data_IF_773881258015
#
_entry.id   IF_773881258015
#
_cell.length_a   1.000
_cell.length_b   1.000
_cell.length_c   1.000
_cell.angle_alpha   90.00
_cell.angle_beta   90.00
_cell.angle_gamma   90.00
#
_symmetry.space_group_name_H-M   'P 1'
#
loop_
_entity.id
_entity.type
_entity.pdbx_description
1 polymer ?
#
# COMPACT_ATOMS: atom_id res chain seq x y z
N UNK A 1 21.59 -10.50 -41.99
CA UNK A 1 22.21 -11.17 -40.38
C UNK A 1 22.42 -9.37 -39.49
N UNK A 2 21.40 -9.67 -38.95
CA UNK A 2 21.49 -7.59 -38.21
C UNK A 2 22.36 -8.38 -36.82
N UNK A 3 23.26 -7.24 -36.57
CA UNK A 3 24.39 -7.26 -35.62
C UNK A 3 23.68 -6.99 -33.94
N UNK A 4 24.28 -7.74 -33.52
CA UNK A 4 23.95 -7.61 -31.84
C UNK A 4 24.39 -6.37 -31.03
N UNK A 5 23.40 -5.30 -30.84
CA UNK A 5 23.86 -4.42 -30.38
C UNK A 5 24.47 -4.94 -28.34
N UNK A 6 25.51 -5.03 -28.65
CA UNK A 6 26.48 -4.89 -27.14
C UNK A 6 25.95 -3.80 -26.64
N UNK A 7 25.41 -4.16 -25.18
CA UNK A 7 25.01 -2.91 -24.25
C UNK A 7 26.27 -2.79 -23.06
N UNK A 8 27.11 -1.31 -23.06
CA UNK A 8 28.02 -1.00 -22.66
C UNK A 8 27.96 -1.66 -21.21
N UNK A 9 28.77 -2.44 -20.59
CA UNK A 9 29.71 -2.30 -19.34
C UNK A 9 29.14 -0.93 -18.78
N UNK A 10 29.33 0.14 -19.35
CA UNK A 10 29.37 1.19 -18.59
C UNK A 10 27.83 1.77 -17.89
N UNK A 11 27.06 1.34 -17.96
CA UNK A 11 25.57 1.41 -17.63
C UNK A 11 25.24 1.14 -15.84
N UNK A 12 26.32 -0.01 -16.01
CA UNK A 12 26.78 -1.11 -14.54
C UNK A 12 27.07 0.16 -13.23
N UNK A 13 28.28 0.29 -14.01
CA UNK A 13 29.76 1.33 -12.95
C UNK A 13 29.12 2.21 -12.40
N UNK A 14 28.30 3.31 -13.33
CA UNK A 14 27.51 4.59 -13.21
C UNK A 14 26.49 4.52 -12.34
N UNK A 15 25.66 3.51 -11.89
CA UNK A 15 24.55 3.51 -11.46
C UNK A 15 25.23 2.90 -9.76
N UNK A 16 26.51 2.79 -9.44
CA UNK A 16 26.97 2.42 -8.25
C UNK A 16 26.92 3.56 -7.77
N UNK A 17 27.50 4.95 -8.52
CA UNK A 17 28.04 5.94 -7.77
C UNK A 17 26.84 6.88 -7.94
N UNK A 18 26.09 6.49 -7.63
CA UNK A 18 24.53 7.76 -7.74
C UNK A 18 24.28 7.26 -6.12
N UNK A 19 24.79 8.17 -5.28
CA UNK A 19 23.34 7.59 -3.83
C UNK A 19 22.57 8.83 -3.88
N UNK A 20 21.08 8.03 -3.53
CA UNK A 20 19.97 9.22 -3.20
C UNK A 20 20.04 10.46 -2.43
N UNK A 21 20.76 9.66 -1.25
CA UNK A 21 21.59 10.03 -0.03
C UNK A 21 21.66 12.17 -0.37
N UNK A 22 21.70 12.40 0.83
CA UNK A 22 22.15 14.04 1.05
C UNK A 22 23.90 13.81 1.81
N UNK A 23 23.90 12.42 2.70
CA UNK A 23 25.24 11.69 3.55
C UNK A 23 25.16 10.59 3.13
N UNK A 24 26.13 9.57 2.55
CA UNK A 24 26.33 8.16 2.76
C UNK A 24 26.38 8.09 4.02
N UNK A 25 26.78 8.69 5.03
CA UNK A 25 27.57 8.66 6.17
C UNK A 25 26.20 7.49 7.28
N UNK A 26 25.18 8.16 6.37
CA UNK A 26 24.06 8.14 7.17
C UNK A 26 22.91 7.60 6.96
N UNK A 27 23.37 6.69 6.30
CA UNK A 27 22.40 5.50 5.35
C UNK A 27 21.63 4.77 6.37
N UNK A 28 20.25 5.63 6.50
CA UNK A 28 19.13 3.96 7.34
C UNK A 28 18.86 2.94 6.63
N UNK A 29 17.88 2.07 7.52
CA UNK A 29 16.69 1.28 6.80
C UNK A 29 15.46 2.12 6.10
N UNK A 30 15.43 2.26 4.98
CA UNK A 30 13.95 2.76 4.78
C UNK A 30 13.16 1.97 4.69
N UNK A 31 12.33 2.00 5.80
CA UNK A 31 10.62 0.93 6.30
C UNK A 31 9.19 1.87 5.57
N UNK A 32 9.21 0.93 4.66
CA UNK A 32 7.52 1.38 4.05
C UNK A 32 6.52 0.16 4.67
N UNK A 33 5.68 1.31 5.97
CA UNK A 33 4.75 0.33 6.18
C UNK A 33 3.06 0.59 5.74
N UNK A 34 2.86 -0.33 5.27
CA UNK A 34 1.16 -0.45 4.45
C UNK A 34 0.31 -1.33 4.82
N UNK A 35 -0.90 -1.26 4.26
CA UNK A 35 -1.74 -2.61 4.41
C UNK A 35 -2.28 -3.10 3.34
N UNK A 36 -3.07 -4.24 3.56
CA UNK A 36 -3.81 -4.95 2.47
C UNK A 36 -5.05 -4.30 1.95
N UNK A 37 -5.43 -3.58 0.67
CA UNK A 37 -5.74 -2.97 0.09
C UNK A 37 -5.78 -1.09 0.32
N UNK A 38 -4.20 -1.11 0.29
CA UNK A 38 -4.13 0.13 1.39
C UNK A 38 -2.78 0.79 0.11
N UNK A 39 -2.77 -0.17 -1.21
CA UNK A 39 -1.76 0.42 -2.12
C UNK A 39 -0.77 -0.17 -2.17
N UNK A 40 -0.49 -1.71 -1.66
CA UNK A 40 0.92 -2.16 -1.84
C UNK A 40 1.51 -2.40 -3.11
N UNK A 41 0.65 -2.93 -4.08
CA UNK A 41 1.31 -3.41 -5.45
C UNK A 41 1.80 -2.03 -6.32
N UNK A 42 1.33 -0.44 -5.47
CA UNK A 42 1.43 0.45 -5.90
C UNK A 42 3.06 1.11 -5.55
N UNK A 43 3.38 0.55 -4.05
CA UNK A 43 4.66 0.72 -3.49
C UNK A 43 5.64 0.05 -4.14
N UNK A 44 5.21 -1.28 -4.25
CA UNK A 44 6.13 -2.40 -4.63
C UNK A 44 6.68 -2.08 -5.67
N UNK A 45 5.80 -1.20 -6.68
CA UNK A 45 6.20 -0.79 -8.37
C UNK A 45 7.49 0.40 -8.31
N UNK A 46 6.94 1.13 -7.24
CA UNK A 46 7.88 2.35 -7.16
C UNK A 46 8.75 2.33 -6.07
N UNK A 47 9.02 1.77 -5.39
CA UNK A 47 10.36 1.36 -3.95
C UNK A 47 11.46 0.50 -5.00
N UNK A 48 10.72 -0.52 -5.64
CA UNK A 48 11.61 -1.32 -6.64
C UNK A 48 12.45 -0.53 -7.75
N UNK A 49 11.55 -0.06 -8.52
CA UNK A 49 11.89 0.71 -9.28
C UNK A 49 13.08 1.59 -8.74
N UNK A 50 12.80 2.58 -7.81
CA UNK A 50 13.62 3.20 -6.78
C UNK A 50 15.23 2.54 -6.55
N UNK A 51 15.00 1.85 -5.54
CA UNK A 51 16.11 0.29 -5.43
C UNK A 51 16.95 0.59 -6.95
N UNK A 52 16.13 -0.20 -8.11
CA UNK A 52 16.94 -0.77 -9.25
C UNK A 52 17.75 0.39 -9.89
N UNK A 53 17.33 1.80 -9.61
CA UNK A 53 17.60 3.16 -10.04
C UNK A 53 18.98 3.67 -9.89
N UNK A 54 18.92 3.54 -8.05
CA UNK A 54 20.31 3.76 -7.37
C UNK A 54 21.13 2.60 -6.28
N UNK A 55 20.70 1.16 -7.24
CA UNK A 55 21.45 0.25 -6.85
C UNK A 55 21.70 -0.44 -5.28
N UNK A 56 20.31 -0.06 -4.99
CA UNK A 56 19.70 -0.39 -3.65
C UNK A 56 18.60 -1.47 -3.45
N UNK A 57 19.31 -2.44 -2.01
CA UNK A 57 18.20 -3.49 -2.04
C UNK A 57 17.42 -3.56 -1.54
N UNK A 58 16.02 -4.14 -2.63
CA UNK A 58 14.43 -3.68 -1.75
C UNK A 58 14.34 -5.22 -1.38
N UNK A 59 13.41 -4.97 -0.37
CA UNK A 59 13.07 -6.42 0.08
C UNK A 59 11.57 -6.07 0.72
N UNK A 60 10.36 -6.79 -0.09
CA UNK A 60 9.21 -6.99 0.20
C UNK A 60 8.63 -8.32 1.05
N UNK A 61 8.62 -8.25 2.62
CA UNK A 61 8.43 -9.71 2.96
C UNK A 61 8.13 -9.07 5.19
N UNK A 62 7.45 -10.48 4.84
CA UNK A 62 7.53 -9.89 6.88
C UNK A 62 9.36 -9.55 7.53
N UNK A 63 8.48 -9.24 9.02
CA UNK A 63 10.05 -8.54 9.22
C UNK A 63 11.14 -9.76 9.50
N UNK A 64 11.05 -11.14 10.16
CA UNK A 64 11.42 -12.28 10.48
C UNK A 64 12.23 -12.94 9.41
N UNK A 65 11.80 -12.27 8.34
CA UNK A 65 12.88 -12.47 7.05
C UNK A 65 14.00 -11.36 6.71
N UNK A 66 13.85 -10.48 7.29
CA UNK A 66 14.31 -8.85 6.84
C UNK A 66 15.90 -9.26 6.88
N UNK A 67 16.62 -9.18 5.21
CA UNK A 67 18.21 -9.61 5.71
C UNK A 67 18.96 -8.23 5.77
N UNK A 68 20.22 -8.49 6.68
CA UNK A 68 20.83 -7.62 6.78
C UNK A 68 21.30 -6.30 6.13
N UNK A 69 21.57 -6.38 4.37
CA UNK A 69 21.91 -6.55 3.54
C UNK A 69 21.01 -5.26 2.71
N UNK A 70 19.34 -4.98 3.18
CA UNK A 70 18.00 -4.70 2.76
C UNK A 70 18.47 -3.12 3.52
N UNK A 71 18.88 -2.36 2.18
CA UNK A 71 18.08 -0.91 2.12
C UNK A 71 16.76 -0.36 2.21
N UNK A 72 16.11 -1.02 1.74
CA UNK A 72 14.14 -0.72 1.50
C UNK A 72 13.98 -1.66 2.05
N UNK A 73 13.02 -1.51 3.26
CA UNK A 73 12.08 -2.61 3.27
C UNK A 73 10.38 -1.77 3.29
N UNK A 74 9.83 -2.98 2.89
CA UNK A 74 8.49 -2.68 2.97
C UNK A 74 7.63 -4.19 3.57
N UNK A 75 7.15 -3.99 4.60
CA UNK A 75 5.68 -4.74 5.07
C UNK A 75 4.92 -4.30 4.84
N UNK A 76 4.05 -5.56 4.73
CA UNK A 76 2.84 -5.32 3.96
C UNK A 76 0.84 -5.58 4.95
N UNK A 77 1.62 -5.51 6.00
CA UNK A 77 0.52 -5.66 7.24
C UNK A 77 0.44 -4.47 7.79
N UNK A 78 1.67 -3.71 8.24
CA UNK A 78 2.78 -2.99 8.91
C UNK A 78 3.62 -3.69 10.86
N UNK A 79 3.55 -4.79 10.29
CA UNK A 79 3.60 -5.42 11.53
C UNK A 79 5.20 -5.51 11.31
N UNK A 80 5.59 -4.49 12.44
CA UNK A 80 6.59 -3.84 12.09
C UNK A 80 6.99 -4.08 13.85
N UNK A 81 7.83 -4.87 14.26
CA UNK A 81 8.48 -4.60 15.93
C UNK A 81 9.91 -3.32 16.03
N UNK A 82 9.50 -2.03 15.95
CA UNK A 82 10.76 -1.27 15.48
C UNK A 82 11.78 -1.12 16.53
N UNK A 83 11.66 -1.67 17.59
CA UNK A 83 12.48 -1.89 18.56
C UNK A 83 13.80 -3.18 18.07
N UNK A 84 13.36 -3.89 17.27
CA UNK A 84 14.18 -4.73 16.57
C UNK A 84 14.87 -4.44 15.16
N UNK A 85 14.79 -3.12 14.74
CA UNK A 85 15.15 -2.68 13.52
C UNK A 85 16.65 -2.17 13.59
N UNK A 86 17.44 -2.05 12.58
CA UNK A 86 18.82 -1.21 12.97
C UNK A 86 18.10 0.35 12.99
N UNK A 87 18.92 1.33 12.82
CA UNK A 87 18.31 2.64 12.33
C UNK A 87 18.07 3.03 11.32
N UNK A 88 16.73 3.42 11.42
CA UNK A 88 15.97 3.51 10.44
C UNK A 88 14.72 4.67 10.00
N UNK A 89 14.09 5.06 8.71
CA UNK A 89 13.36 6.46 8.68
C UNK A 89 12.11 5.30 7.97
N UNK A 90 11.34 5.99 8.14
CA UNK A 90 9.57 5.34 7.80
C UNK A 90 9.28 5.98 7.26
N UNK A 91 7.93 5.53 6.12
CA UNK A 91 6.60 6.11 6.29
C UNK A 91 5.39 5.07 5.91
N UNK A 92 4.34 5.73 6.76
CA UNK A 92 3.42 4.85 7.05
C UNK A 92 2.13 5.23 6.37
N UNK A 93 1.04 4.45 5.59
CA UNK A 93 0.29 4.52 4.46
C UNK A 93 -1.35 3.86 5.17
N UNK A 94 -1.94 4.86 5.37
CA UNK A 94 -3.29 4.38 5.40
C UNK A 94 -4.70 4.46 4.84
N UNK A 95 -5.44 3.93 4.93
CA UNK A 95 -6.79 4.44 3.83
C UNK A 95 -8.00 4.35 4.62
N UNK A 96 -9.63 4.92 4.10
CA UNK A 96 -10.48 4.94 4.86
C UNK A 96 -11.00 3.23 4.54
N UNK A 97 -11.04 2.80 6.04
CA UNK A 97 -11.57 1.82 6.51
C UNK A 97 -12.92 1.34 5.97
N UNK A 98 -13.49 2.37 5.42
CA UNK A 98 -14.86 1.76 4.39
C UNK A 98 -14.69 1.18 3.06
N UNK A 99 -13.22 2.26 2.19
CA UNK A 99 -12.85 2.03 1.25
C UNK A 99 -12.28 0.31 1.24
N UNK A 100 -11.75 0.24 1.83
CA UNK A 100 -10.78 -0.61 2.69
C UNK A 100 -11.65 -2.31 2.46
N UNK A 101 -12.72 -2.01 3.11
CA UNK A 101 -13.58 -3.23 2.76
C UNK A 101 -14.34 -3.02 1.12
N UNK A 102 -14.81 -2.32 0.70
CA UNK A 102 -15.05 -2.56 -0.64
C UNK A 102 -13.61 -2.88 -1.22
N UNK A 103 -12.82 -2.47 -1.36
CA UNK A 103 -11.53 -2.71 -2.46
C UNK A 103 -11.24 -4.19 -1.48
N UNK A 104 -11.53 -4.56 -0.37
CA UNK A 104 -11.11 -6.04 -0.24
C UNK A 104 -12.09 -7.37 -0.63
N UNK A 105 -13.11 -6.48 -1.09
CA UNK A 105 -14.51 -7.51 -1.18
C UNK A 105 -14.63 -7.88 -3.06
N UNK A 106 -14.36 -6.77 -3.68
CA UNK A 106 -14.14 -6.64 -5.22
C UNK A 106 -13.35 -7.08 -5.32
N UNK A 107 -11.90 -7.48 -4.61
CA UNK A 107 -10.87 -8.22 -5.07
C UNK A 107 -10.98 -9.14 -4.86
N UNK A 108 -10.94 -10.08 -3.68
CA UNK A 108 -11.21 -11.19 -3.12
C UNK A 108 -12.15 -12.16 -4.32
N UNK A 109 -13.35 -11.38 -4.96
CA UNK A 109 -13.84 -12.07 -6.00
C UNK A 109 -13.28 -12.45 -7.02
N UNK A 110 -12.29 -12.07 -7.47
CA UNK A 110 -11.51 -12.35 -8.72
C UNK A 110 -9.58 -12.75 -8.41
N UNK A 111 -9.12 -12.81 -7.14
CA UNK A 111 -8.01 -12.59 -6.83
C UNK A 111 -7.05 -14.06 -7.24
N UNK A 112 -6.24 -13.93 -7.59
CA UNK A 112 -5.63 -15.56 -7.74
C UNK A 112 -4.54 -15.68 -6.37
N UNK A 113 -4.42 -14.53 -5.07
CA UNK A 113 -3.19 -15.23 -4.42
C UNK A 113 -4.05 -16.41 -3.70
N UNK A 114 -2.68 -17.39 -3.26
CA UNK A 114 -3.27 -18.62 -2.88
C UNK A 114 -4.01 -19.03 -1.67
N UNK A 115 -3.23 -17.48 -0.60
CA UNK A 115 -4.35 -18.23 0.55
C UNK A 115 -5.88 -17.58 0.61
N UNK A 116 -6.65 -16.98 -0.62
CA UNK A 116 -7.71 -16.66 -0.76
C UNK A 116 -8.55 -18.26 -1.59
N UNK A 117 -7.52 -19.06 -2.22
CA UNK A 117 -8.29 -20.84 -2.59
C UNK A 117 -7.81 -21.66 -1.55
N UNK A 118 -7.45 -21.29 -0.39
CA UNK A 118 -7.27 -22.75 0.45
C UNK A 118 -9.01 -22.50 1.08
N UNK A 119 -9.07 -23.95 1.05
CA UNK A 119 -10.79 -24.13 2.02
C UNK A 119 -10.53 -23.90 3.57
N UNK A 120 -11.15 -23.84 4.42
CA UNK A 120 -11.48 -23.37 5.66
C UNK A 120 -12.82 -23.73 6.26
N UNK A 121 -12.29 -24.35 7.51
CA UNK A 121 -13.32 -25.25 8.39
C UNK A 121 -14.47 -24.17 9.06
N UNK A 122 -14.01 -22.95 9.32
CA UNK A 122 -14.55 -21.90 9.40
C UNK A 122 -15.86 -21.26 8.48
N UNK A 123 -15.61 -21.20 7.45
CA UNK A 123 -16.37 -21.18 6.37
C UNK A 123 -17.00 -22.23 5.54
N UNK A 124 -17.06 -23.39 6.76
CA UNK A 124 -17.86 -24.73 5.79
C UNK A 124 -16.88 -25.19 5.00
N UNK A 125 -15.67 -25.15 4.79
CA UNK A 125 -14.87 -25.95 3.73
C UNK A 125 -15.01 -25.23 2.53
N UNK A 126 -15.33 -24.32 2.44
CA UNK A 126 -15.31 -23.19 0.88
C UNK A 126 -14.05 -22.62 1.43
N UNK A 127 -13.38 -22.06 0.11
CA UNK A 127 -12.55 -20.72 0.11
C UNK A 127 -12.75 -19.62 0.44
N UNK A 128 -11.90 -18.83 0.49
CA UNK A 128 -12.42 -17.32 1.28
C UNK A 128 -13.51 -16.88 -0.11
N UNK A 129 -12.54 -17.08 -1.12
CA UNK A 129 -13.03 -16.44 -2.69
C UNK A 129 -14.94 -17.29 -2.66
N UNK A 130 -14.77 -18.44 -2.47
CA UNK A 130 -16.29 -18.93 -2.89
C UNK A 130 -17.11 -18.76 -1.96
N UNK A 131 -16.83 -18.51 -0.16
CA UNK A 131 -17.45 -18.13 0.34
C UNK A 131 -18.23 -16.52 0.19
N UNK A 132 -17.35 -15.65 -0.48
CA UNK A 132 -17.77 -14.47 -0.89
C UNK A 132 -18.93 -14.67 -1.98
N UNK A 133 -18.74 -15.30 -3.08
CA UNK A 133 -18.84 -15.51 -4.41
C UNK A 133 -20.57 -16.14 -3.78
N UNK A 134 -20.82 -16.86 -2.50
CA UNK A 134 -22.12 -17.52 -2.00
C UNK A 134 -23.28 -16.55 -1.28
N UNK A 135 -22.80 -15.05 -1.21
CA UNK A 135 -23.22 -14.04 -1.12
C UNK A 135 -24.33 -13.40 -2.35
N UNK A 136 -25.41 -12.82 -1.82
CA UNK A 136 -25.86 -11.03 -2.73
C UNK A 136 -24.24 -10.13 -2.17
N UNK A 137 -24.44 -8.95 -2.87
CA UNK A 137 -23.53 -7.91 -3.01
C UNK A 137 -23.65 -7.12 -1.29
N UNK A 138 -24.20 -7.06 -1.15
CA UNK A 138 -24.89 -6.43 0.35
C UNK A 138 -24.59 -7.86 1.52
N UNK A 139 -24.76 -8.75 1.80
CA UNK A 139 -24.91 -9.63 2.76
C UNK A 139 -22.68 -9.72 1.86
N UNK A 140 -21.87 -9.94 0.72
CA UNK A 140 -20.42 -10.19 0.86
C UNK A 140 -20.42 -9.34 1.12
N UNK A 141 -20.22 -8.11 0.99
CA UNK A 141 -19.82 -6.62 1.64
C UNK A 141 -19.78 -6.63 3.40
N UNK A 142 -20.97 -7.11 3.95
CA UNK A 142 -20.57 -7.38 5.49
C UNK A 142 -20.00 -8.62 5.55
N UNK A 143 -19.96 -9.78 5.11
CA UNK A 143 -18.91 -10.80 5.06
C UNK A 143 -17.59 -10.41 5.11
N UNK A 144 -16.71 -9.83 3.55
CA UNK A 144 -15.64 -8.88 3.68
C UNK A 144 -15.21 -8.48 5.29
N UNK A 145 -16.41 -7.33 5.66
CA UNK A 145 -16.08 -6.23 6.40
C UNK A 145 -16.08 -7.32 7.58
N UNK A 146 -16.30 -8.20 8.28
CA UNK A 146 -15.83 -9.23 9.20
C UNK A 146 -15.24 -9.87 8.81
N UNK A 147 -14.64 -10.09 7.48
CA UNK A 147 -13.58 -11.30 7.81
C UNK A 147 -11.98 -10.51 7.10
N UNK A 148 -11.22 -10.44 6.09
CA UNK A 148 -10.06 -9.83 6.04
C UNK A 148 -10.03 -8.74 6.24
N UNK A 149 -11.00 -7.47 6.12
CA UNK A 149 -10.72 -6.06 6.10
C UNK A 149 -10.82 -6.20 7.35
N UNK A 150 -11.58 -6.47 8.56
CA UNK A 150 -11.67 -6.46 10.12
C UNK A 150 -10.36 -6.46 10.63
N UNK A 151 -9.51 -7.75 10.08
CA UNK A 151 -8.40 -7.56 10.69
C UNK A 151 -7.16 -6.38 10.56
N UNK A 152 -7.17 -5.90 9.09
CA UNK A 152 -6.62 -4.73 8.75
C UNK A 152 -7.16 -3.36 9.37
N UNK A 153 -8.03 -2.95 9.36
CA UNK A 153 -8.66 -1.91 10.09
C UNK A 153 -8.18 -2.25 11.64
N UNK A 154 -8.20 -3.22 12.47
CA UNK A 154 -7.81 -3.07 13.29
C UNK A 154 -6.31 -3.08 13.77
N UNK A 155 -5.89 -3.19 12.83
CA UNK A 155 -3.96 -3.06 12.96
C UNK A 155 -3.76 -2.19 12.76
N UNK A 156 -4.14 -1.27 11.32
CA UNK A 156 -4.41 0.04 11.37
C UNK A 156 -4.55 0.70 12.31
N UNK A 157 -5.90 0.40 12.74
CA UNK A 157 -6.24 1.22 13.99
C UNK A 157 -5.44 1.53 15.78
N UNK A 158 -4.18 0.12 15.65
CA UNK A 158 -3.26 -0.32 16.68
C UNK A 158 -2.05 0.42 16.58
N UNK A 159 -1.79 0.93 15.09
CA UNK A 159 -0.38 1.40 14.99
C UNK A 159 0.03 2.88 15.68
N UNK A 160 1.16 2.68 16.57
CA UNK A 160 1.84 4.17 17.26
C UNK A 160 2.12 5.03 16.29
N UNK A 161 0.99 5.96 16.11
CA UNK A 161 1.14 7.35 15.43
C UNK A 161 1.91 8.10 15.85
N UNK A 162 2.09 8.57 16.98
CA UNK A 162 3.64 9.19 17.71
C UNK A 162 5.21 8.83 17.55
N UNK A 163 5.13 7.78 16.48
CA UNK A 163 6.44 7.36 16.28
C UNK A 163 7.04 8.49 15.24
N UNK A 164 8.03 9.16 15.83
CA UNK A 164 8.37 10.56 15.02
C UNK A 164 9.46 10.09 13.87
N UNK A 165 9.81 8.61 14.03
CA UNK A 165 10.90 8.11 12.74
C UNK A 165 9.61 8.14 11.65
N UNK A 166 8.19 7.89 12.02
CA UNK A 166 7.40 7.59 10.41
C UNK A 166 7.13 8.96 9.63
N UNK A 167 7.00 9.52 8.49
CA UNK A 167 5.87 10.08 8.21
C UNK A 167 4.98 9.39 7.59
N UNK A 168 2.98 9.66 8.24
CA UNK A 168 2.18 9.65 8.33
C UNK A 168 1.36 10.10 6.94
N UNK A 169 0.55 9.45 6.50
CA UNK A 169 -0.25 9.78 5.11
C UNK A 169 -1.03 8.99 4.93
N UNK A 170 -2.12 9.49 3.72
CA UNK A 170 -3.09 8.51 3.43
C UNK A 170 -3.51 8.33 1.87
N UNK A 171 -4.08 7.41 1.94
CA UNK A 171 -4.00 6.97 0.50
C UNK A 171 -5.18 8.00 -0.53
N UNK A 172 -6.00 8.78 0.28
CA UNK A 172 -6.80 9.49 -0.58
C UNK A 172 -5.52 11.06 -0.93
N UNK A 173 -4.30 11.60 -0.07
CA UNK A 173 -3.67 12.28 -0.23
C UNK A 173 -3.04 12.31 -1.42
N UNK A 174 -2.59 10.95 -1.67
CA UNK A 174 -2.19 10.49 -3.13
C UNK A 174 -2.72 10.65 -4.16
N UNK A 175 -3.47 10.20 -3.98
CA UNK A 175 -4.76 10.38 -5.47
C UNK A 175 -4.66 11.73 -6.03
N UNK A 176 -5.04 12.57 -4.43
CA UNK A 176 -5.51 14.45 -4.71
C UNK A 176 -3.95 14.42 -5.52
N UNK A 177 -2.94 14.04 -4.19
CA UNK A 177 -1.37 15.70 -4.76
C UNK A 177 -0.56 14.36 -4.96
N UNK A 178 -0.29 13.50 -5.48
CA UNK A 178 0.50 12.72 -5.96
C UNK A 178 2.05 12.53 -5.50
N UNK A 179 2.05 14.14 -6.86
CA UNK A 179 3.79 14.22 -6.92
C UNK A 179 4.14 15.11 -5.58
N UNK A 180 3.26 15.79 -4.68
CA UNK A 180 3.87 16.67 -3.71
C UNK A 180 3.79 15.71 -2.44
N UNK A 181 2.81 14.70 -2.11
CA UNK A 181 3.03 13.82 -1.20
C UNK A 181 4.32 12.86 -1.26
N UNK A 182 4.54 12.82 -2.62
CA UNK A 182 5.66 11.78 -2.75
C UNK A 182 7.17 12.54 -2.88
N UNK A 183 7.51 14.14 -2.86
CA UNK A 183 8.45 14.39 -2.31
C UNK A 183 8.55 14.58 -1.20
N UNK A 184 7.59 14.92 -0.11
CA UNK A 184 7.32 15.09 1.05
C UNK A 184 8.41 13.26 1.31
N UNK A 185 7.37 12.87 0.94
CA UNK A 185 8.01 11.27 1.86
C UNK A 185 9.77 10.93 1.18
N UNK A 186 10.27 11.48 0.10
CA UNK A 186 11.56 11.42 -0.68
C UNK A 186 12.75 12.14 0.53
N UNK A 187 12.30 13.26 0.59
CA UNK A 187 12.42 14.49 1.95
C UNK A 187 12.84 13.40 2.87
N UNK A 188 11.65 13.36 3.72
CA UNK A 188 11.99 12.77 4.81
C UNK A 188 12.39 11.18 4.57
N UNK A 189 12.71 10.57 3.97
CA UNK A 189 13.96 9.34 3.67
C UNK A 189 15.52 10.07 3.55
N UNK A 190 15.52 11.19 3.52
CA UNK A 190 16.94 12.16 3.57
C UNK A 190 17.07 11.98 2.23
N UNK A 191 16.56 11.88 1.17
CA UNK A 191 16.75 12.28 -0.48
C UNK A 191 17.57 13.52 -0.55
N UNK A 192 18.24 13.70 -1.51
CA UNK A 192 18.54 15.24 -1.96
C UNK A 192 17.93 15.64 -3.22
N UNK A 193 17.48 17.02 -3.32
CA UNK A 193 16.90 17.27 -4.24
C UNK A 193 17.09 16.58 -5.78
N UNK A 194 18.21 16.11 -6.19
CA UNK A 194 18.31 15.51 -7.48
C UNK A 194 17.94 14.24 -7.63
N UNK A 195 18.18 13.63 -6.19
CA UNK A 195 17.09 12.19 -6.58
C UNK A 195 15.00 12.26 -5.92
N UNK A 196 14.86 13.53 -5.63
CA UNK A 196 13.83 13.62 -5.44
C UNK A 196 13.12 14.06 -6.85
N UNK A 197 13.29 14.85 -8.05
CA UNK A 197 13.08 14.24 -9.16
C UNK A 197 13.25 13.62 -10.22
N UNK A 198 14.12 12.77 -9.64
CA UNK A 198 14.10 11.59 -10.57
C UNK A 198 13.03 10.29 -9.72
N UNK A 199 13.43 10.24 -8.65
CA UNK A 199 12.34 9.40 -7.92
C UNK A 199 10.76 9.65 -8.14
N UNK A 200 10.48 11.53 -8.20
CA UNK A 200 9.18 11.60 -8.61
C UNK A 200 8.46 11.22 -9.92
N UNK A 201 9.62 11.25 -11.46
CA UNK A 201 9.72 10.79 -12.09
C UNK A 201 9.35 8.92 -12.15
N UNK A 202 10.04 8.76 -11.29
CA UNK A 202 9.85 7.32 -11.34
C UNK A 202 8.78 6.88 -11.19
N UNK A 203 7.78 7.84 -10.30
CA UNK A 203 6.40 7.46 -9.33
C UNK A 203 5.85 7.44 -10.37
N UNK A 204 5.39 8.98 -11.22
CA UNK A 204 4.58 9.41 -12.54
C UNK A 204 4.79 8.56 -13.53
N UNK A 205 5.44 7.58 -13.49
CA UNK A 205 5.49 6.32 -14.54
C UNK A 205 4.41 5.37 -13.69
N UNK A 206 4.03 5.06 -12.46
CA UNK A 206 3.02 4.21 -12.15
C UNK A 206 2.30 4.71 -11.80
N UNK A 207 1.91 6.29 -11.72
CA UNK A 207 0.65 7.31 -10.98
C UNK A 207 -0.52 6.41 -12.06
N UNK A 208 -1.60 7.04 -11.53
CA UNK A 208 -2.93 6.07 -11.72
C UNK A 208 -2.91 6.65 -13.10
N UNK A 209 -2.82 7.59 -13.58
CA UNK A 209 -2.78 8.36 -15.03
C UNK A 209 -2.44 7.77 -15.92
N UNK A 210 -0.76 7.10 -15.41
CA UNK A 210 -0.26 6.78 -16.68
C UNK A 210 -0.35 5.07 -16.73
N UNK A 211 -0.82 4.34 -15.51
CA UNK A 211 -1.16 2.99 -15.65
C UNK A 211 -2.22 2.54 -16.26
N UNK A 212 -3.33 3.51 -16.04
CA UNK A 212 -4.53 3.26 -16.55
C UNK A 212 -4.96 3.40 -17.89
N UNK A 213 -4.24 3.90 -18.51
CA UNK A 213 -4.20 4.52 -20.16
C UNK A 213 -6.02 4.87 -20.40
N UNK A 214 -6.58 5.02 -19.69
CA UNK A 214 -8.28 5.10 -19.39
C UNK A 214 -8.40 6.36 -18.76
N UNK A 215 -9.67 7.25 -19.32
CA UNK A 215 -10.47 8.48 -18.51
C UNK A 215 -10.71 7.92 -17.07
N UNK A 216 -10.25 8.62 -15.76
CA UNK A 216 -11.07 8.66 -14.90
C UNK A 216 -12.10 8.36 -14.69
N UNK A 217 -12.30 7.45 -14.15
CA UNK A 217 -13.86 6.76 -13.94
C UNK A 217 -14.13 5.59 -14.28
N UNK A 218 -13.72 4.84 -15.31
CA UNK A 218 -13.63 3.69 -16.18
C UNK A 218 -12.94 2.65 -14.92
N UNK A 219 -14.39 1.76 -14.44
CA UNK A 219 -13.95 0.88 -13.85
C UNK A 219 -13.77 -0.44 -14.41
N UNK A 220 -12.24 -1.25 -13.72
CA UNK A 220 -11.98 -2.76 -14.26
C UNK A 220 -11.82 -3.52 -13.01
N UNK A 221 -12.84 -4.13 -13.43
CA UNK A 221 -13.46 -5.15 -12.25
C UNK A 221 -12.35 -5.89 -11.66
N UNK A 222 -11.56 -6.33 -12.66
CA UNK A 222 -10.56 -7.29 -12.56
C UNK A 222 -9.08 -6.56 -12.56
N UNK A 223 -8.99 -5.09 -11.99
CA UNK A 223 -7.85 -4.27 -11.58
C UNK A 223 -7.39 -4.08 -10.22
N UNK A 224 -6.31 -4.29 -9.74
CA UNK A 224 -5.84 -3.77 -8.27
C UNK A 224 -6.65 -2.11 -8.30
N UNK A 225 -6.16 -1.54 -9.17
CA UNK A 225 -6.60 -0.07 -9.40
C UNK A 225 -8.18 0.03 -9.91
N UNK A 226 -9.67 -0.67 -9.00
CA UNK A 226 -10.78 -1.15 -9.70
C UNK A 226 -11.07 0.31 -10.17
N UNK A 227 -11.07 1.62 -9.53
CA UNK A 227 -12.10 2.56 -9.67
C UNK A 227 -10.63 3.97 -9.65
N UNK A 228 -10.09 4.01 -8.86
CA UNK A 228 -9.30 4.84 -8.41
C UNK A 228 -9.55 6.12 -7.77
N UNK A 229 -10.75 5.49 -7.17
CA UNK A 229 -11.31 6.50 -7.00
C UNK A 229 -11.33 6.41 -5.08
N UNK A 230 -11.61 7.69 -4.82
CA UNK A 230 -11.62 7.27 -2.83
C UNK A 230 -13.47 7.99 -2.79
N UNK A 231 -13.59 7.53 -1.61
CA UNK A 231 -15.02 7.69 -1.11
C UNK A 231 -16.23 7.14 -1.51
N UNK A 232 -15.87 5.71 -2.62
CA UNK A 232 -16.58 4.47 -2.71
C UNK A 232 -18.18 4.03 -2.08
N UNK A 233 -17.08 3.87 -0.34
CA UNK A 233 -18.11 4.08 -0.10
C UNK A 233 -19.58 4.57 0.23
N UNK A 234 -19.75 6.19 -0.38
CA UNK A 234 -20.51 6.81 -0.09
C UNK A 234 -21.76 6.42 -1.00
N UNK A 235 -21.51 5.54 -2.06
CA UNK A 235 -22.37 5.49 -3.36
C UNK A 235 -22.36 3.72 -3.08
N UNK A 236 -21.72 2.98 -2.29
CA UNK A 236 -21.96 1.59 -2.46
C UNK A 236 -22.57 0.72 -0.59
N UNK A 237 -22.14 1.63 0.13
CA UNK A 237 -22.85 1.00 1.77
C UNK A 237 -24.26 2.05 1.77
N UNK A 238 -25.01 0.59 1.96
CA UNK A 238 -26.41 0.85 2.31
C UNK A 238 -26.34 1.18 4.09
N UNK A 239 -27.75 1.87 4.50
CA UNK A 239 -27.78 1.73 6.19
C UNK A 239 -27.32 0.17 7.11
N UNK A 240 -27.66 -0.74 6.60
CA UNK A 240 -27.56 -1.41 7.20
C UNK A 240 -25.44 -1.90 7.32
N UNK A 241 -24.60 -1.56 6.22
CA UNK A 241 -23.15 -1.72 6.75
C UNK A 241 -22.86 -0.14 7.11
N UNK A 242 -23.58 0.75 7.01
CA UNK A 242 -22.86 1.81 8.47
C UNK A 242 -23.32 1.28 9.61
N UNK A 243 -24.07 0.43 10.28
CA UNK A 243 -24.68 0.32 11.23
C UNK A 243 -23.50 -0.73 11.64
N UNK A 244 -23.76 -1.72 10.69
CA UNK A 244 -22.74 -2.97 10.74
C UNK A 244 -21.16 -2.79 10.95
N UNK A 245 -20.49 -1.69 10.66
CA UNK A 245 -19.12 -0.80 10.71
C UNK A 245 -19.18 -0.37 11.83
N UNK A 246 -20.35 0.57 12.55
CA UNK A 246 -20.47 1.22 13.59
C UNK A 246 -20.05 0.16 14.67
N UNK A 247 -20.87 -0.94 14.97
CA UNK A 247 -21.28 -1.96 15.91
C UNK A 247 -19.19 -2.68 15.70
N UNK A 248 -18.78 -2.70 14.61
CA UNK A 248 -17.25 -3.76 14.85
C UNK A 248 -16.20 -2.49 15.19
N UNK A 249 -16.05 -1.13 14.76
CA UNK A 249 -15.13 -0.91 15.16
C UNK A 249 -15.24 0.30 15.25
N UNK A 250 -16.47 0.81 16.34
CA UNK A 250 -16.86 1.94 17.27
C UNK A 250 -15.92 3.34 16.36
N UNK A 251 -15.25 3.96 17.27
CA UNK A 251 -14.43 5.56 17.03
C UNK A 251 -13.44 5.21 15.75
N UNK A 252 -13.28 3.76 15.01
CA UNK A 252 -12.14 3.72 14.56
C UNK A 252 -12.00 4.85 13.31
N UNK A 253 -13.06 5.52 12.51
CA UNK A 253 -13.08 6.78 11.79
C UNK A 253 -12.47 7.55 12.39
N UNK A 254 -13.03 8.26 13.85
CA UNK A 254 -12.47 9.24 14.60
C UNK A 254 -11.15 9.61 14.78
N UNK A 255 -10.79 7.76 15.49
CA UNK A 255 -9.46 8.06 15.88
C UNK A 255 -8.13 7.75 13.92
N UNK A 256 -8.69 7.62 13.48
CA UNK A 256 -8.00 7.44 12.29
C UNK A 256 -7.56 9.03 11.78
N UNK A 257 -8.82 10.09 11.97
CA UNK A 257 -9.21 11.55 11.66
C UNK A 257 -9.59 11.27 10.35
N UNK A 258 -10.85 10.43 10.02
CA UNK A 258 -11.62 10.46 8.69
C UNK A 258 -12.53 11.03 9.05
N UNK A 259 -13.11 10.77 10.16
CA UNK A 259 -14.92 11.66 10.85
C UNK A 259 -14.48 12.32 12.16
N UNK A 260 -14.97 13.41 12.49
CA UNK A 260 -15.30 13.95 14.00
C UNK A 260 -16.19 13.56 14.78
N UNK A 261 -17.02 12.64 14.11
CA UNK A 261 -18.36 11.98 15.04
C UNK A 261 -18.80 10.72 14.08
N UNK A 262 -19.67 10.17 14.96
CA UNK A 262 -20.32 8.46 14.23
C UNK A 262 -21.54 8.92 13.62
N UNK A 263 -21.32 10.49 12.99
CA UNK A 263 -23.31 10.88 12.30
C UNK A 263 -22.70 10.57 10.78
N UNK A 264 -21.74 9.82 10.24
CA UNK A 264 -21.15 9.64 9.10
C UNK A 264 -22.23 8.66 8.07
#
# INVERSE_FOLDING_TARGET
>A
MLPLFYTPLESTVKQKFRTPFIDDSEKKLIVHCCYHKVGTAWFIRILRSIARYYGLNFQNSIQSDLRRDTDIFMEYMSRVDVAKLPDYIGSHMIRDPRDIIISGYFYHLWTKEEWAHIPRKNLKNLTYQQYLHSFNREEGLLAEMRGTSQETIEEMSRWNYNNPHFIEFKYEDLITNESAVFAKIFRHYGFNEEAIQNCLGIADKFSFKNQSRRKKGIVNQKSHLRSGRTGEWREIFGDRHKQEFKQIFGDVLIKLGYETNNDW
#
